data_IF_526157525299
#
_entry.id   IF_526157525299
#
_cell.length_a   1.000
_cell.length_b   1.000
_cell.length_c   1.000
_cell.angle_alpha   90.00
_cell.angle_beta   90.00
_cell.angle_gamma   90.00
#
_symmetry.space_group_name_H-M   'P 1'
#
loop_
_entity.id
_entity.type
_entity.pdbx_description
1 polymer ?
#
# COMPACT_ATOMS: atom_id res chain seq x y z
N UNK A 1 1.86 -2.85 27.06
CA UNK A 1 2.44 -2.86 25.71
C UNK A 1 3.50 -4.19 25.68
N UNK A 2 3.68 -5.01 24.70
CA UNK A 2 4.53 -6.30 24.99
C UNK A 2 6.17 -6.61 25.16
N UNK A 3 6.70 -5.17 24.82
CA UNK A 3 8.13 -4.66 25.58
C UNK A 3 9.23 -5.75 24.24
N UNK A 4 8.39 -5.69 23.44
CA UNK A 4 9.39 -6.59 22.26
C UNK A 4 9.63 -5.79 21.50
N UNK A 5 11.34 -5.85 21.47
CA UNK A 5 11.92 -5.11 20.11
C UNK A 5 11.42 -5.95 18.64
N UNK A 6 10.93 -4.86 17.78
CA UNK A 6 10.32 -5.22 16.60
C UNK A 6 11.29 -4.43 15.15
N UNK A 7 12.41 -4.94 15.33
CA UNK A 7 13.44 -4.23 14.09
C UNK A 7 13.66 -5.12 12.94
N UNK A 8 12.79 -5.05 11.88
CA UNK A 8 12.76 -5.51 10.40
C UNK A 8 13.87 -5.48 9.41
N UNK A 9 14.08 -4.49 9.55
CA UNK A 9 15.13 -3.16 8.21
C UNK A 9 16.48 -4.54 8.85
N UNK A 10 17.30 -4.34 7.58
CA UNK A 10 18.32 -4.47 6.95
C UNK A 10 19.51 -3.99 8.00
N UNK A 11 19.63 -2.33 8.65
CA UNK A 11 20.47 -2.00 9.93
C UNK A 11 19.49 -2.00 10.57
N UNK A 12 20.82 -1.56 11.70
CA UNK A 12 20.02 -1.93 13.20
C UNK A 12 19.41 -0.14 13.67
N UNK A 13 18.36 -0.06 14.49
CA UNK A 13 17.65 1.11 14.82
C UNK A 13 16.56 1.59 13.81
N UNK A 14 16.68 1.15 12.18
CA UNK A 14 15.75 1.27 11.47
C UNK A 14 14.53 1.72 10.75
N UNK A 15 13.87 0.65 11.55
CA UNK A 15 12.39 0.38 11.53
C UNK A 15 11.41 1.14 12.70
N UNK A 16 11.26 1.99 11.74
CA UNK A 16 10.23 3.09 12.43
C UNK A 16 9.12 4.03 11.71
N UNK A 17 8.60 4.98 12.24
CA UNK A 17 7.06 5.30 11.59
C UNK A 17 7.86 6.92 11.34
N UNK A 18 7.63 7.25 10.24
CA UNK A 18 8.20 8.47 9.77
C UNK A 18 6.97 9.68 9.51
N UNK A 19 6.44 11.21 9.73
CA UNK A 19 5.90 11.87 8.94
C UNK A 19 6.34 12.24 7.53
N UNK A 20 5.27 11.53 6.18
CA UNK A 20 5.03 12.34 5.12
C UNK A 20 4.28 13.35 4.69
N UNK A 21 4.11 14.45 4.71
CA UNK A 21 2.99 15.59 4.37
C UNK A 21 2.15 15.02 5.97
N UNK A 22 0.82 14.58 5.59
CA UNK A 22 0.02 14.74 6.53
C UNK A 22 -0.65 12.77 6.66
N UNK A 23 0.31 12.30 6.16
CA UNK A 23 0.39 10.76 5.98
C UNK A 23 1.67 10.17 7.25
N UNK A 24 1.79 9.00 7.70
CA UNK A 24 2.50 8.37 8.35
C UNK A 24 2.98 7.49 7.11
N UNK A 25 4.39 7.18 7.37
CA UNK A 25 5.23 5.89 5.96
C UNK A 25 5.79 4.99 7.22
N UNK A 26 5.74 3.58 7.07
CA UNK A 26 7.29 2.99 7.86
C UNK A 26 8.23 3.05 6.90
N UNK A 27 9.54 2.93 7.68
CA UNK A 27 10.48 3.45 7.02
C UNK A 27 11.13 1.96 7.44
N UNK A 28 11.71 1.66 6.90
CA UNK A 28 12.30 -0.17 7.27
C UNK A 28 13.59 0.34 6.50
N UNK A 29 14.97 0.30 6.95
CA UNK A 29 16.27 0.49 6.59
C UNK A 29 16.71 -0.72 5.64
N UNK A 30 17.18 -0.29 4.47
CA UNK A 30 17.62 -1.10 3.45
C UNK A 30 16.15 -1.97 2.68
N UNK A 31 14.78 -1.36 2.94
CA UNK A 31 13.96 -2.08 2.38
C UNK A 31 13.14 -1.24 1.98
N UNK A 32 12.52 -1.67 0.71
CA UNK A 32 10.91 -0.73 0.43
C UNK A 32 10.10 -1.38 1.28
N UNK A 33 9.11 -0.41 1.90
CA UNK A 33 7.97 -0.72 2.03
C UNK A 33 6.80 0.67 1.02
N UNK A 34 5.45 -0.32 0.71
CA UNK A 34 5.04 0.19 0.05
C UNK A 34 3.99 -0.41 0.52
N UNK A 35 3.23 0.46 0.94
CA UNK A 35 1.62 0.37 1.64
C UNK A 35 0.35 0.53 0.54
N UNK A 36 0.07 -0.63 0.16
CA UNK A 36 -0.81 -0.32 -1.10
C UNK A 36 -2.72 0.01 -0.71
N UNK A 37 -2.47 0.14 0.33
CA UNK A 37 -3.90 0.99 0.55
C UNK A 37 -3.59 2.91 -0.28
N UNK A 38 -2.76 3.15 0.65
CA UNK A 38 -2.28 4.24 -0.29
C UNK A 38 -1.91 4.77 -1.80
N UNK A 39 -1.17 3.79 -2.55
CA UNK A 39 -1.30 3.24 -3.92
C UNK A 39 -2.56 3.10 -4.36
N UNK A 40 -3.45 2.55 -3.98
CA UNK A 40 -4.72 2.41 -4.89
C UNK A 40 -5.65 3.37 -4.47
N UNK A 41 -5.59 3.61 -3.22
CA UNK A 41 -6.49 5.45 -2.96
C UNK A 41 -6.22 6.28 -3.85
N UNK A 42 -4.60 6.52 -3.79
CA UNK A 42 -3.80 7.52 -5.20
C UNK A 42 -4.30 7.00 -6.62
N UNK A 43 -3.96 5.84 -7.26
CA UNK A 43 -4.46 5.60 -8.80
C UNK A 43 -6.04 5.92 -8.81
N UNK A 44 -6.86 5.33 -7.40
CA UNK A 44 -8.10 6.16 -7.74
C UNK A 44 -8.74 6.62 -8.07
N UNK A 45 -7.80 7.91 -7.74
CA UNK A 45 -8.21 9.52 -7.75
C UNK A 45 -7.42 10.04 -8.87
N UNK A 46 -6.55 9.69 -9.33
CA UNK A 46 -5.68 9.96 -9.89
C UNK A 46 -5.93 9.50 -11.92
N UNK A 47 -6.13 11.08 -12.66
CA UNK A 47 -6.16 10.40 -14.01
C UNK A 47 -6.79 9.55 -14.48
N UNK A 48 -6.78 8.89 -15.81
CA UNK A 48 -7.76 7.95 -16.76
C UNK A 48 -8.26 6.91 -15.58
N UNK A 49 -7.65 6.42 -14.34
CA UNK A 49 -7.67 5.58 -13.64
C UNK A 49 -9.13 5.51 -12.95
N UNK A 50 -9.77 6.43 -12.75
CA UNK A 50 -11.08 6.95 -12.00
C UNK A 50 -12.03 5.48 -12.57
N UNK A 51 -11.46 5.63 -14.50
CA UNK A 51 -12.71 4.61 -15.14
C UNK A 51 -12.33 2.88 -14.87
N UNK A 52 -11.01 2.56 -13.80
CA UNK A 52 -10.67 1.65 -14.06
C UNK A 52 -10.36 0.55 -12.80
N UNK A 53 -11.30 1.70 -11.65
CA UNK A 53 -11.34 1.43 -10.00
C UNK A 53 -12.35 2.76 -9.46
N UNK A 54 -13.70 2.18 -10.10
CA UNK A 54 -15.02 2.98 -9.86
C UNK A 54 -15.30 2.00 -7.88
N UNK A 55 -14.72 2.06 -7.22
CA UNK A 55 -14.94 1.56 -5.98
C UNK A 55 -15.59 2.32 -4.86
N UNK A 56 -16.76 1.44 -4.51
CA UNK A 56 -17.52 2.51 -3.44
C UNK A 56 -17.14 2.52 -2.11
N UNK A 57 -15.76 1.75 -2.27
CA UNK A 57 -14.60 1.21 -0.57
C UNK A 57 -13.35 0.42 -0.91
N UNK A 58 -12.68 0.89 -0.32
CA UNK A 58 -11.42 0.28 -1.25
C UNK A 58 -10.69 -1.11 0.10
N UNK A 59 -11.63 -1.79 0.45
CA UNK A 59 -11.38 -2.98 1.73
C UNK A 59 -10.20 -4.29 -0.14
N UNK A 60 -9.59 -4.67 0.86
CA UNK A 60 -8.36 -5.86 0.07
C UNK A 60 -9.87 -6.99 -1.12
N UNK A 61 -10.37 -6.94 -0.55
CA UNK A 61 -11.83 -7.91 -1.32
C UNK A 61 -12.11 -6.98 -2.81
N UNK A 62 -12.61 -5.67 -2.31
CA UNK A 62 -13.59 -4.92 -3.57
C UNK A 62 -12.37 -4.62 -4.62
N UNK A 63 -10.87 -4.21 -4.01
CA UNK A 63 -9.84 -3.69 -4.98
C UNK A 63 -9.68 -5.27 -5.71
N UNK A 64 -9.30 -6.45 -5.01
CA UNK A 64 -8.90 -7.90 -5.48
C UNK A 64 -10.18 -7.82 -6.49
N UNK A 65 -11.30 -8.50 -6.63
CA UNK A 65 -12.21 -8.32 -7.69
C UNK A 65 -12.34 -7.24 -8.50
N UNK A 66 -12.10 -6.22 -8.45
CA UNK A 66 -12.18 -5.18 -9.54
C UNK A 66 -11.02 -5.26 -10.52
N UNK A 67 -9.87 -6.45 -10.02
CA UNK A 67 -8.54 -6.18 -10.69
C UNK A 67 -8.44 -8.02 -11.62
N UNK A 68 -8.99 -8.49 -10.49
CA UNK A 68 -8.67 -10.32 -10.85
C UNK A 68 -10.39 -10.20 -11.51
N UNK A 69 -10.29 -11.45 -12.46
CA UNK A 69 -11.19 -12.00 -12.81
C UNK A 69 -11.91 -12.98 -11.70
N UNK A 70 -11.10 -13.30 -10.60
CA UNK A 70 -11.46 -14.73 -9.53
C UNK A 70 -12.07 -13.90 -8.28
N UNK A 71 -12.64 -14.39 -7.68
CA UNK A 71 -13.28 -13.80 -6.48
C UNK A 71 -12.41 -13.78 -5.29
N UNK A 72 -12.29 -12.93 -4.65
CA UNK A 72 -11.07 -12.89 -3.24
C UNK A 72 -12.22 -13.88 -1.84
N UNK A 73 -11.37 -14.98 -1.34
CA UNK A 73 -11.89 -15.77 -0.70
C UNK A 73 -12.55 -15.01 0.79
N UNK A 74 -13.81 -15.02 1.01
CA UNK A 74 -14.11 -14.48 2.65
C UNK A 74 -14.80 -15.65 4.00
N UNK A 75 -14.38 -14.97 5.23
CA UNK A 75 -14.93 -16.12 6.02
C UNK A 75 -15.69 -16.59 5.59
N UNK A 76 -16.65 -15.96 5.31
CA UNK A 76 -18.27 -17.05 4.75
C UNK A 76 -17.43 -18.41 4.06
N UNK A 77 -17.12 -17.83 2.82
CA UNK A 77 -16.88 -18.66 1.65
C UNK A 77 -16.18 -19.75 2.30
N UNK A 78 -15.48 -19.54 3.41
CA UNK A 78 -14.27 -21.05 4.05
C UNK A 78 -15.51 -22.17 4.30
N UNK A 79 -14.87 -23.07 3.30
CA UNK A 79 -15.32 -24.36 3.45
C UNK A 79 -16.96 -24.44 3.97
N UNK A 80 -18.02 -23.67 3.47
CA UNK A 80 -19.19 -24.12 3.15
C UNK A 80 -20.35 -22.85 4.50
N UNK A 81 -19.89 -21.51 4.83
CA UNK A 81 -20.52 -20.61 5.52
C UNK A 81 -20.93 -21.35 6.59
N UNK A 82 -20.16 -21.72 7.72
CA UNK A 82 -20.71 -22.26 8.89
C UNK A 82 -20.72 -21.49 9.85
N UNK A 83 -19.74 -20.17 9.80
CA UNK A 83 -18.85 -19.04 10.71
C UNK A 83 -19.00 -18.08 9.59
N UNK A 84 -19.19 -16.95 10.43
CA UNK A 84 -19.81 -15.66 9.83
C UNK A 84 -18.57 -15.00 10.24
N UNK A 85 -17.62 -15.05 11.28
CA UNK A 85 -16.62 -14.26 11.32
C UNK A 85 -15.20 -14.57 12.12
N UNK A 86 -14.28 -14.10 12.22
CA UNK A 86 -12.86 -14.56 12.72
C UNK A 86 -13.04 -14.83 13.83
N UNK A 87 -13.59 -14.18 14.87
CA UNK A 87 -13.87 -14.87 16.27
C UNK A 87 -14.33 -16.10 16.34
N UNK A 88 -15.23 -16.78 15.51
CA UNK A 88 -16.05 -17.74 15.63
C UNK A 88 -14.80 -18.86 14.52
N UNK A 89 -14.26 -18.70 14.30
CA UNK A 89 -13.43 -19.50 13.49
C UNK A 89 -12.00 -19.60 14.79
N UNK A 90 -11.84 -18.85 15.19
CA UNK A 90 -11.06 -19.01 16.19
C UNK A 90 -10.91 -19.98 17.63
N UNK A 91 -12.62 -19.64 17.86
CA UNK A 91 -12.86 -20.20 18.96
C UNK A 91 -13.48 -22.16 18.37
N UNK A 92 -13.46 -22.05 16.63
CA UNK A 92 -13.84 -23.73 16.24
C UNK A 92 -13.12 -24.70 16.56
N UNK A 93 -12.17 -24.66 17.59
CA UNK A 93 -11.06 -25.51 17.40
C UNK A 93 -10.09 -25.60 16.27
N UNK A 94 -10.03 -27.06 16.27
CA UNK A 94 -8.28 -27.30 15.28
C UNK A 94 -8.86 -26.84 13.50
N UNK A 95 -10.60 -27.40 13.59
CA UNK A 95 -10.92 -27.05 12.28
C UNK A 95 -10.51 -26.01 11.74
N UNK A 96 -11.37 -25.09 12.32
CA UNK A 96 -11.68 -23.34 12.39
C UNK A 96 -10.44 -22.45 12.74
N UNK A 97 -9.29 -23.07 13.21
CA UNK A 97 -7.73 -22.36 12.89
C UNK A 97 -7.44 -23.06 11.93
N UNK A 98 -7.36 -23.90 10.77
CA UNK A 98 -7.31 -24.53 9.68
C UNK A 98 -7.71 -23.33 8.25
N UNK A 99 -9.33 -23.46 8.73
CA UNK A 99 -9.47 -22.33 7.79
C UNK A 99 -9.33 -21.23 7.96
N UNK A 100 -9.25 -20.47 9.33
CA UNK A 100 -8.54 -19.09 9.68
C UNK A 100 -7.23 -18.70 8.97
N UNK A 101 -6.42 -19.93 9.16
CA UNK A 101 -4.81 -20.04 8.34
C UNK A 101 -5.08 -19.71 6.85
N UNK A 102 -6.18 -20.45 6.03
CA UNK A 102 -6.49 -20.69 4.64
C UNK A 102 -7.21 -18.70 4.17
N UNK A 103 -7.65 -18.48 5.29
CA UNK A 103 -8.17 -17.16 5.24
C UNK A 103 -6.85 -16.01 4.61
N UNK A 104 -6.11 -16.42 6.09
CA UNK A 104 -4.85 -15.13 6.42
C UNK A 104 -3.81 -15.50 5.04
N UNK A 105 -3.55 -16.87 4.56
CA UNK A 105 -2.96 -16.78 3.29
C UNK A 105 -3.91 -16.37 1.87
N UNK A 106 -4.62 -16.09 1.91
CA UNK A 106 -5.58 -15.34 1.06
C UNK A 106 -5.61 -14.32 1.14
N UNK A 107 -5.34 -13.61 1.86
CA UNK A 107 -5.18 -12.01 2.05
C UNK A 107 -3.84 -11.91 1.81
N UNK A 108 -3.15 -12.70 1.67
CA UNK A 108 -1.25 -12.35 1.28
C UNK A 108 -1.22 -12.43 0.08
N UNK A 109 -2.58 -13.45 -0.28
CA UNK A 109 -1.83 -13.95 -2.00
C UNK A 109 -2.68 -12.98 -2.79
N UNK A 110 -4.05 -12.13 -2.50
CA UNK A 110 -4.42 -11.32 -2.72
C UNK A 110 -4.16 -9.80 -2.91
N UNK A 111 -3.19 -9.46 -1.73
CA UNK A 111 -2.05 -8.10 -1.70
C UNK A 111 -1.19 -8.30 -2.63
N UNK A 112 -0.71 -9.48 -2.86
CA UNK A 112 0.33 -9.79 -3.53
C UNK A 112 0.13 -9.23 -5.13
N UNK A 113 -1.42 -10.05 -5.36
CA UNK A 113 -1.97 -9.42 -6.68
C UNK A 113 -2.13 -8.08 -7.32
N UNK A 114 -2.50 -7.47 -5.96
CA UNK A 114 -2.88 -6.00 -6.08
C UNK A 114 -1.33 -5.00 -5.89
N UNK A 115 -0.87 -5.78 -5.53
CA UNK A 115 0.54 -5.17 -5.24
C UNK A 115 1.20 -5.32 -7.03
N UNK A 116 1.27 -6.63 -7.75
CA UNK A 116 1.90 -6.82 -8.82
C UNK A 116 1.33 -6.05 -9.94
N UNK A 117 -0.52 -5.67 -9.99
CA UNK A 117 -0.88 -4.75 -10.72
C UNK A 117 -0.35 -3.41 -10.91
N UNK A 118 -0.22 -2.72 -9.60
CA UNK A 118 -0.16 -1.74 -9.24
C UNK A 118 1.32 -0.74 -9.15
N UNK A 119 2.53 -1.52 -8.43
CA UNK A 119 3.73 -1.41 -8.19
C UNK A 119 4.21 -0.84 -9.65
N UNK A 120 4.05 -1.50 -11.06
CA UNK A 120 4.82 -0.73 -12.05
C UNK A 120 4.16 0.45 -12.40
N UNK A 121 3.21 1.59 -12.34
CA UNK A 121 2.99 2.26 -12.29
C UNK A 121 3.57 3.38 -11.26
N UNK A 122 3.65 2.69 -9.74
CA UNK A 122 4.98 3.76 -8.95
C UNK A 122 6.06 3.37 -9.42
N UNK A 123 6.93 2.43 -10.05
CA UNK A 123 8.21 2.38 -10.08
C UNK A 123 8.02 3.52 -11.76
N UNK A 124 7.25 3.84 -12.53
CA UNK A 124 7.76 4.24 -13.73
C UNK A 124 7.32 5.97 -12.79
N UNK A 125 6.67 6.14 -11.90
CA UNK A 125 6.85 7.55 -11.30
C UNK A 125 7.56 7.53 -10.57
N UNK A 126 8.46 6.81 -9.95
CA UNK A 126 9.49 6.97 -8.87
C UNK A 126 10.84 7.35 -10.31
N UNK A 127 10.73 6.76 -11.12
CA UNK A 127 11.87 7.02 -12.60
C UNK A 127 11.31 9.12 -13.05
N UNK A 128 10.30 8.64 -13.24
CA UNK A 128 10.11 10.10 -13.96
C UNK A 128 10.17 11.16 -12.80
N UNK A 129 9.63 11.58 -11.32
CA UNK A 129 9.69 12.23 -10.64
C UNK A 129 11.13 12.54 -9.74
N UNK A 130 11.91 11.32 -9.67
CA UNK A 130 13.35 11.26 -9.64
C UNK A 130 13.84 11.17 -8.38
N UNK A 131 12.06 10.59 -7.30
CA UNK A 131 12.32 10.33 -5.70
C UNK A 131 12.21 8.98 -5.73
N UNK A 132 12.07 8.76 -4.56
CA UNK A 132 12.19 6.97 -4.21
C UNK A 132 10.73 6.67 -4.17
N UNK A 133 10.67 5.17 -4.75
CA UNK A 133 9.36 4.54 -4.96
C UNK A 133 8.84 4.86 -3.62
N UNK A 134 9.47 4.48 -2.30
CA UNK A 134 8.99 4.71 -0.90
C UNK A 134 7.91 5.77 -0.41
N UNK A 135 8.70 7.06 -1.15
CA UNK A 135 7.95 8.67 -0.98
C UNK A 135 7.24 8.82 -1.79
N UNK A 136 6.92 7.94 -3.41
CA UNK A 136 6.63 8.06 -4.30
C UNK A 136 4.91 7.77 -3.99
N UNK A 137 4.76 6.31 -3.57
CA UNK A 137 3.91 6.07 -2.91
C UNK A 137 2.77 6.44 -1.96
N UNK A 138 3.61 7.53 -1.05
CA UNK A 138 2.71 8.15 -0.04
C UNK A 138 2.52 9.96 -0.71
N UNK A 139 2.90 9.99 -1.79
CA UNK A 139 3.27 11.94 -2.08
C UNK A 139 2.12 11.81 -3.08
N UNK A 140 1.16 12.99 -2.96
CA UNK A 140 0.32 13.85 -3.67
C UNK A 140 0.84 13.86 -4.81
N UNK A 141 -0.47 14.55 -6.06
CA UNK A 141 0.39 14.65 -6.87
C UNK A 141 0.91 15.87 -7.43
N UNK A 142 0.87 16.84 -6.54
CA UNK A 142 1.52 18.03 -6.03
C UNK A 142 2.87 18.04 -5.79
N UNK A 143 2.88 17.35 -4.81
CA UNK A 143 4.37 16.77 -4.30
C UNK A 143 5.12 16.07 -5.47
N UNK A 144 4.69 14.94 -6.06
CA UNK A 144 5.12 14.58 -7.39
C UNK A 144 5.62 15.23 -8.67
N UNK A 145 4.80 16.64 -9.25
CA UNK A 145 5.45 17.68 -9.34
C UNK A 145 6.59 18.63 -8.95
N UNK A 146 6.42 18.63 -7.50
CA UNK A 146 7.05 19.52 -7.16
C UNK A 146 8.80 18.73 -6.93
N UNK A 147 8.69 17.18 -6.99
CA UNK A 147 9.95 17.06 -6.76
C UNK A 147 10.38 16.79 -8.34
N UNK A 148 9.41 16.26 -9.55
CA UNK A 148 9.69 16.56 -10.94
C UNK A 148 10.38 18.18 -11.21
N UNK A 149 9.61 18.67 -10.55
CA UNK A 149 10.32 20.30 -11.22
C UNK A 149 11.77 20.85 -10.61
N UNK A 150 12.00 20.41 -8.87
CA UNK A 150 13.16 20.70 -8.43
C UNK A 150 13.89 19.78 -9.08
N UNK A 151 13.96 18.19 -9.48
CA UNK A 151 15.15 17.32 -10.71
C UNK A 151 15.45 18.20 -11.99
N UNK A 152 14.39 19.02 -12.36
CA UNK A 152 14.72 19.83 -13.80
C UNK A 152 15.13 21.21 -13.70
N UNK A 153 14.93 21.69 -12.33
CA UNK A 153 15.56 22.91 -11.79
C UNK A 153 17.21 22.60 -11.69
N UNK A 154 17.67 21.47 -11.39
CA UNK A 154 18.95 21.14 -10.70
C UNK A 154 19.49 20.90 -12.17
N UNK A 155 18.81 20.49 -13.37
CA UNK A 155 19.71 19.74 -14.75
C UNK A 155 19.79 21.13 -15.42
N UNK A 156 18.85 22.23 -15.03
CA UNK A 156 19.05 23.15 -16.12
C UNK A 156 19.84 24.49 -15.71
N UNK A 157 20.19 24.28 -13.95
CA UNK A 157 21.06 24.83 -13.62
C UNK A 157 20.52 26.54 -12.97
N UNK A 158 18.56 26.19 -12.74
CA UNK A 158 17.89 27.08 -12.04
C UNK A 158 17.96 26.80 -10.64
N UNK A 159 17.35 28.24 -10.03
CA UNK A 159 16.85 28.25 -8.57
C UNK A 159 15.58 27.72 -7.90
N UNK A 160 15.55 26.75 -6.90
CA UNK A 160 14.59 26.42 -6.58
C UNK A 160 13.72 27.37 -5.81
N UNK A 161 12.87 28.02 -6.17
CA UNK A 161 11.71 28.73 -5.40
C UNK A 161 11.68 28.08 -3.71
N UNK A 162 11.38 29.26 -3.04
CA UNK A 162 11.00 29.12 -1.53
C UNK A 162 9.56 28.54 -1.86
N UNK A 163 9.24 27.84 -0.95
CA UNK A 163 7.58 27.30 -0.64
C UNK A 163 6.78 28.57 -0.24
N UNK A 164 5.80 29.35 -0.14
CA UNK A 164 5.22 30.21 0.08
C UNK A 164 5.14 30.53 2.00
N UNK A 165 5.34 30.97 2.71
CA UNK A 165 5.22 31.67 3.86
C UNK A 165 4.07 32.23 4.18
N UNK A 166 2.92 31.39 4.80
CA UNK A 166 1.84 32.29 5.22
C UNK A 166 2.35 33.47 6.08
#
# INVERSE_FOLDING_TARGET
ALKIDFNISRFDGETRIEKHGLVDKVKIGGRVHIDMYLVVKFVAVVGAAESILKLNSYTLKNVYDAISKDEKLTVEKTKGQKWKDINELWDAGPEGLELLADYNLSDSESLRKVYETFVPIMIELSRTTGNSISDVSVSTTGQLVEYMLMKYAHEFNELIPNKPTE
#
